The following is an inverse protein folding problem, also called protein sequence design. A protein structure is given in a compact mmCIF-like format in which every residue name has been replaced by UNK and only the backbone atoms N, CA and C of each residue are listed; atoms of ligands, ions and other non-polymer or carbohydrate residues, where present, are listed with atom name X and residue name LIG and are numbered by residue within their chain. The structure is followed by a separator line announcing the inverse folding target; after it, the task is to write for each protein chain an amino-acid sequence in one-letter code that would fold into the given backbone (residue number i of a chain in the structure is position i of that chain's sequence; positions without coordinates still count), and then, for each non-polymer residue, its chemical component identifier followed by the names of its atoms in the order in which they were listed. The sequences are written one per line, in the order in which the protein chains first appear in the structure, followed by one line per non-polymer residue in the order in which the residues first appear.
data_IF_593768472239
#
_entry.id   IF_593768472239
#
_cell.length_a   1.000
_cell.length_b   1.000
_cell.length_c   1.000
_cell.angle_alpha   90.00
_cell.angle_beta   90.00
_cell.angle_gamma   90.00
#
_symmetry.space_group_name_H-M   'P 1'
#
loop_
_entity.id
_entity.type
_entity.pdbx_description
1 polymer ?
#
# COMPACT_ATOMS: atom_id res chain seq x y z
N UNK A 1 48.09 91.15 3.82
CA UNK A 1 47.34 91.70 5.13
C UNK A 1 45.71 92.30 4.37
N UNK A 2 45.05 92.23 5.12
CA UNK A 2 44.14 92.05 6.46
C UNK A 2 43.24 90.87 6.08
N UNK A 3 42.96 90.22 7.29
CA UNK A 3 42.33 90.19 8.64
C UNK A 3 40.66 90.11 8.59
N UNK A 4 40.11 89.43 9.11
CA UNK A 4 40.36 89.10 10.56
C UNK A 4 38.43 88.13 11.14
N UNK A 5 38.94 86.79 11.68
CA UNK A 5 37.94 86.45 12.60
C UNK A 5 36.91 85.60 11.98
N UNK A 6 36.47 84.45 12.78
CA UNK A 6 36.09 84.19 14.08
C UNK A 6 35.66 82.75 14.54
N UNK A 7 36.72 81.87 15.39
CA UNK A 7 36.15 80.60 15.95
C UNK A 7 35.22 81.00 17.16
N UNK A 8 34.32 80.24 17.95
CA UNK A 8 34.40 78.61 17.91
C UNK A 8 33.27 78.12 18.03
N UNK A 9 33.28 76.55 18.75
CA UNK A 9 32.69 75.54 19.07
C UNK A 9 31.49 75.15 18.89
N UNK A 10 31.71 73.68 18.70
CA UNK A 10 30.36 72.73 19.06
C UNK A 10 31.02 71.68 18.37
N UNK A 11 32.04 70.90 18.56
CA UNK A 11 30.91 69.69 20.38
C UNK A 11 31.04 68.55 19.31
N UNK A 12 31.69 67.52 18.59
CA UNK A 12 31.50 65.76 19.13
C UNK A 12 29.43 65.72 19.14
N UNK A 13 29.42 64.77 17.99
CA UNK A 13 28.44 64.00 17.55
C UNK A 13 28.63 62.68 16.97
N UNK A 14 29.14 61.66 17.54
CA UNK A 14 28.77 60.45 17.38
C UNK A 14 29.26 59.36 16.29
N UNK A 15 30.31 59.27 15.88
CA UNK A 15 30.80 57.94 14.85
C UNK A 15 30.90 57.55 15.94
N UNK A 16 30.47 56.68 16.83
CA UNK A 16 31.30 55.81 17.84
C UNK A 16 30.24 54.38 17.73
N UNK A 17 29.93 53.39 16.93
CA UNK A 17 28.70 52.35 16.82
C UNK A 17 29.77 50.95 16.98
N UNK A 18 30.91 51.60 16.68
CA UNK A 18 32.02 50.16 16.89
C UNK A 18 32.88 50.21 18.35
N UNK A 19 32.95 50.73 18.83
CA UNK A 19 33.29 50.63 20.29
C UNK A 19 32.77 49.80 21.38
N UNK A 20 31.47 49.66 21.74
CA UNK A 20 30.61 49.62 22.84
C UNK A 20 30.45 47.95 22.59
N UNK A 21 30.61 46.95 21.88
CA UNK A 21 30.16 45.86 21.70
C UNK A 21 31.22 44.78 21.91
N UNK A 22 33.09 45.52 21.93
CA UNK A 22 34.12 44.85 22.23
C UNK A 22 34.05 44.47 23.91
N UNK A 23 33.70 45.80 24.60
CA UNK A 23 33.26 45.81 26.15
C UNK A 23 32.65 44.82 26.78
N UNK A 24 31.45 44.45 26.42
CA UNK A 24 30.30 43.41 26.65
C UNK A 24 30.93 41.92 26.55
N UNK A 25 32.11 41.79 25.81
CA UNK A 25 32.37 40.15 25.79
C UNK A 25 33.44 40.02 26.57
N UNK A 26 33.79 40.61 27.34
CA UNK A 26 35.25 40.37 28.19
C UNK A 26 34.37 39.76 29.53
N UNK A 27 32.92 39.98 30.53
CA UNK A 27 32.73 39.58 31.43
C UNK A 27 32.07 38.92 31.43
N UNK A 28 31.85 37.31 30.97
CA UNK A 28 31.18 36.38 31.54
C UNK A 28 32.05 34.39 30.89
N UNK A 29 33.40 34.48 30.83
CA UNK A 29 33.78 33.59 30.90
C UNK A 29 34.33 32.86 32.00
N UNK A 30 33.20 32.40 32.96
CA UNK A 30 33.81 31.41 34.09
C UNK A 30 34.30 30.02 33.25
N UNK A 31 35.59 29.74 33.52
CA UNK A 31 36.17 28.80 33.26
C UNK A 31 35.15 27.16 33.81
N UNK A 32 35.28 26.61 32.99
CA UNK A 32 34.58 25.30 33.40
C UNK A 32 35.68 24.26 34.11
N UNK A 33 34.55 23.67 35.58
CA UNK A 33 35.72 22.90 36.23
C UNK A 33 36.19 21.74 36.32
N UNK A 34 37.20 21.45 35.60
CA UNK A 34 37.76 20.61 34.80
C UNK A 34 37.93 19.30 35.74
N UNK A 35 37.46 19.28 37.06
CA UNK A 35 37.88 18.05 38.19
C UNK A 35 36.68 17.42 37.95
N UNK A 36 35.42 17.60 37.59
CA UNK A 36 34.22 16.80 37.82
C UNK A 36 34.35 16.07 36.33
N UNK A 37 35.06 16.81 35.08
CA UNK A 37 35.35 16.35 34.61
C UNK A 37 36.53 14.92 34.32
N UNK A 38 37.38 14.97 34.65
CA UNK A 38 38.73 13.97 34.71
C UNK A 38 38.49 13.38 36.03
N UNK A 39 37.23 13.29 36.93
CA UNK A 39 36.60 12.42 37.75
C UNK A 39 36.08 11.46 37.30
N UNK A 40 34.89 12.10 36.03
CA UNK A 40 34.18 11.09 35.01
C UNK A 40 34.68 10.25 34.62
N UNK A 41 35.81 10.27 33.91
CA UNK A 41 36.81 9.75 32.82
C UNK A 41 37.57 8.91 33.51
N UNK A 42 37.82 8.63 35.01
CA UNK A 42 38.65 7.82 35.86
C UNK A 42 37.73 6.73 36.27
N UNK A 43 36.37 7.08 36.10
CA UNK A 43 35.51 5.97 36.16
C UNK A 43 35.46 4.67 35.22
N UNK A 44 35.59 5.37 34.17
CA UNK A 44 35.86 4.16 32.65
C UNK A 44 37.25 4.20 32.52
N UNK A 45 38.03 3.22 33.15
CA UNK A 45 39.58 2.29 32.95
C UNK A 45 39.19 1.86 32.04
N UNK A 46 39.48 2.44 30.59
CA UNK A 46 39.84 1.98 28.88
C UNK A 46 40.78 1.02 28.41
N UNK A 47 41.24 0.74 29.69
CA UNK A 47 42.49 -0.40 29.43
C UNK A 47 42.37 -1.78 29.53
N UNK A 48 41.21 -2.18 30.37
CA UNK A 48 40.91 -3.15 30.47
C UNK A 48 40.07 -3.91 28.83
N UNK A 49 39.19 -2.95 27.98
CA UNK A 49 38.63 -3.63 26.71
C UNK A 49 40.10 -4.12 25.53
N UNK A 50 40.87 -3.08 26.01
CA UNK A 50 42.25 -3.76 24.89
C UNK A 50 42.90 -5.23 24.78
N UNK A 51 42.33 -5.79 25.80
CA UNK A 51 43.16 -7.43 25.93
C UNK A 51 41.73 -8.11 25.62
N UNK A 52 40.63 -7.75 25.60
CA UNK A 52 39.48 -8.35 25.20
C UNK A 52 39.25 -8.79 23.54
N UNK A 53 39.94 -7.71 22.77
CA UNK A 53 39.77 -7.90 21.75
C UNK A 53 40.71 -8.18 20.37
N UNK A 54 42.00 -8.66 21.42
CA UNK A 54 42.95 -9.33 20.43
C UNK A 54 43.12 -10.61 20.40
N UNK A 55 41.76 -11.65 20.88
CA UNK A 55 41.62 -12.91 20.77
C UNK A 55 40.46 -12.65 19.02
N UNK A 56 40.70 -13.36 18.01
CA UNK A 56 39.87 -13.66 16.87
C UNK A 56 38.54 -14.08 17.30
N UNK A 57 38.36 -15.14 17.87
CA UNK A 57 37.15 -15.55 18.64
C UNK A 57 36.27 -14.53 19.27
N UNK A 58 36.82 -13.04 19.96
CA UNK A 58 36.28 -12.28 20.50
C UNK A 58 35.71 -11.03 19.35
N UNK A 59 36.29 -10.82 18.69
CA UNK A 59 36.22 -9.85 17.46
C UNK A 59 34.58 -10.62 17.23
N UNK A 60 34.95 -11.76 16.96
CA UNK A 60 33.81 -12.04 15.75
C UNK A 60 32.50 -12.56 16.71
N UNK A 61 32.51 -12.66 17.86
CA UNK A 61 31.75 -12.28 19.12
C UNK A 61 30.87 -11.28 19.27
N UNK A 62 31.76 -10.20 19.27
CA UNK A 62 31.24 -8.51 19.03
C UNK A 62 30.64 -7.98 17.44
N UNK A 63 31.08 -8.73 16.66
CA UNK A 63 30.82 -8.62 15.39
C UNK A 63 29.23 -9.27 14.98
N UNK A 64 29.02 -10.41 15.93
CA UNK A 64 27.66 -11.19 16.31
C UNK A 64 26.43 -10.79 17.09
N UNK A 65 26.92 -9.76 18.01
CA UNK A 65 26.37 -9.33 18.31
C UNK A 65 25.91 -8.24 18.27
N UNK A 66 26.58 -7.27 17.31
CA UNK A 66 26.22 -6.19 16.47
C UNK A 66 25.22 -6.07 15.66
N UNK A 67 25.52 -7.48 14.89
CA UNK A 67 24.88 -7.73 13.59
C UNK A 67 23.41 -8.32 14.03
N UNK A 68 23.65 -8.81 15.50
CA UNK A 68 22.14 -9.66 15.98
C UNK A 68 21.14 -7.95 16.52
N UNK A 69 22.19 -6.83 17.24
CA UNK A 69 21.02 -5.79 17.03
C UNK A 69 20.87 -5.18 15.92
N UNK A 70 21.42 -5.26 14.97
CA UNK A 70 20.90 -4.61 13.97
C UNK A 70 19.80 -5.61 13.50
N UNK A 71 19.81 -6.76 13.29
CA UNK A 71 18.74 -7.18 12.41
C UNK A 71 17.62 -7.01 13.88
N UNK A 72 17.50 -6.87 15.21
CA UNK A 72 16.72 -6.61 16.02
C UNK A 72 15.66 -5.35 15.54
N UNK A 73 16.63 -4.30 15.40
CA UNK A 73 16.64 -3.16 14.76
C UNK A 73 15.94 -3.09 13.23
N UNK A 74 16.29 -3.96 12.76
CA UNK A 74 15.53 -4.29 11.24
C UNK A 74 13.94 -4.83 11.51
N UNK A 75 14.02 -5.66 12.53
CA UNK A 75 12.65 -6.44 12.46
C UNK A 75 11.42 -6.32 13.47
N UNK A 76 11.88 -4.50 14.14
CA UNK A 76 11.45 -4.10 15.40
C UNK A 76 9.62 -3.84 14.25
N UNK A 77 9.90 -3.11 12.69
CA UNK A 77 8.60 -2.76 12.30
C UNK A 77 7.92 -4.09 11.97
N UNK A 78 8.54 -5.05 12.20
CA UNK A 78 7.77 -6.46 11.61
C UNK A 78 7.11 -6.89 12.59
N UNK A 79 7.42 -6.76 14.13
CA UNK A 79 6.40 -7.14 15.22
C UNK A 79 6.01 -6.10 15.99
N UNK A 80 6.02 -4.80 15.47
CA UNK A 80 5.19 -3.94 16.58
C UNK A 80 5.02 -2.63 15.53
N UNK A 81 3.38 -2.38 15.18
CA UNK A 81 2.86 -1.64 14.27
C UNK A 81 2.72 -0.75 14.78
N UNK A 82 2.10 -0.14 15.89
CA UNK A 82 2.38 1.27 16.67
C UNK A 82 2.76 0.83 18.43
N UNK A 83 2.86 2.24 18.68
CA UNK A 83 3.17 2.49 20.54
C UNK A 83 2.06 3.53 21.13
N UNK A 84 1.29 3.04 21.83
CA UNK A 84 0.36 3.95 22.18
C UNK A 84 0.92 4.17 24.22
N UNK A 85 1.25 4.99 24.27
CA UNK A 85 1.16 6.38 25.61
C UNK A 85 2.72 4.90 26.23
N UNK A 86 3.52 4.13 25.20
CA UNK A 86 4.84 3.44 25.72
C UNK A 86 4.36 1.90 25.94
N UNK A 87 2.99 1.52 25.39
CA UNK A 87 2.41 0.45 25.19
C UNK A 87 2.56 -0.21 23.86
N UNK A 88 2.77 -0.80 23.04
CA UNK A 88 3.74 -1.66 22.05
C UNK A 88 2.26 -2.15 21.65
N UNK A 89 1.68 -1.88 20.12
CA UNK A 89 0.89 -2.62 19.85
C UNK A 89 1.67 -3.50 18.64
N UNK A 90 1.40 -5.10 19.16
CA UNK A 90 2.01 -5.92 17.92
C UNK A 90 1.14 -6.28 17.09
N UNK A 91 2.00 -6.87 15.81
CA UNK A 91 1.06 -7.05 14.66
C UNK A 91 0.65 -8.73 14.52
N UNK A 92 0.97 -9.42 15.15
CA UNK A 92 -0.22 -10.70 15.48
C UNK A 92 -1.46 -9.96 16.55
N UNK A 93 -1.67 -9.40 17.59
CA UNK A 93 -3.01 -8.51 17.88
C UNK A 93 -3.78 -8.07 16.83
N UNK A 94 -3.18 -7.14 15.93
CA UNK A 94 -3.81 -6.45 14.58
C UNK A 94 -4.03 -7.91 13.60
N UNK A 95 -3.26 -8.70 13.08
CA UNK A 95 -3.82 -9.88 12.07
C UNK A 95 -5.00 -10.74 13.25
N UNK A 96 -4.83 -11.36 14.09
CA UNK A 96 -5.45 -12.37 15.23
C UNK A 96 -6.92 -11.12 15.20
N UNK A 97 -7.03 -10.00 14.73
CA UNK A 97 -7.92 -8.83 15.10
C UNK A 97 -8.80 -9.09 13.51
N UNK A 98 -8.00 -9.11 12.77
CA UNK A 98 -9.01 -8.94 11.21
C UNK A 98 -8.93 -10.42 10.86
N UNK A 99 -8.59 -11.35 11.74
CA UNK A 99 -8.50 -12.96 10.82
C UNK A 99 -10.36 -13.10 12.07
N UNK A 100 -10.64 -12.40 12.69
CA UNK A 100 -10.72 -12.89 13.54
C UNK A 100 -12.69 -12.02 12.93
N UNK A 101 -12.44 -10.67 12.60
CA UNK A 101 -13.38 -9.89 11.79
C UNK A 101 -14.06 -10.02 10.21
N UNK A 102 -13.17 -11.00 9.57
CA UNK A 102 -12.92 -11.37 8.27
C UNK A 102 -12.44 -12.33 7.32
N UNK A 103 -11.58 -13.14 8.28
CA UNK A 103 -10.28 -14.25 8.05
C UNK A 103 -10.89 -15.40 7.06
N UNK A 104 -11.84 -15.99 7.57
CA UNK A 104 -13.16 -16.88 7.15
C UNK A 104 -13.52 -16.41 5.78
N UNK A 105 -14.16 -15.46 5.38
CA UNK A 105 -14.55 -14.89 4.02
C UNK A 105 -13.17 -14.57 3.15
N UNK A 106 -12.02 -13.99 3.76
CA UNK A 106 -10.85 -13.95 2.86
C UNK A 106 -10.34 -15.17 2.38
N UNK A 107 -10.12 -16.45 3.35
CA UNK A 107 -9.64 -17.87 3.30
C UNK A 107 -10.87 -17.95 2.03
N UNK A 108 -11.92 -18.01 2.25
CA UNK A 108 -12.58 -18.41 1.29
C UNK A 108 -12.70 -18.15 0.08
N UNK A 109 -12.77 -16.67 -0.31
CA UNK A 109 -11.72 -16.11 -1.58
C UNK A 109 -10.85 -16.35 -2.13
N UNK A 110 -10.14 -16.87 -1.30
CA UNK A 110 -8.30 -16.62 -1.73
C UNK A 110 -8.65 -18.45 -2.11
N UNK A 111 -9.16 -19.21 -1.54
CA UNK A 111 -9.57 -20.77 -1.90
C UNK A 111 -10.33 -20.53 -3.34
N UNK A 112 -11.33 -19.95 -3.66
CA UNK A 112 -12.11 -19.63 -5.15
C UNK A 112 -11.01 -19.38 -6.17
N UNK A 113 -10.43 -17.95 -6.07
CA UNK A 113 -8.83 -17.70 -6.70
C UNK A 113 -8.01 -18.49 -7.01
N UNK A 114 -7.68 -19.57 -6.01
CA UNK A 114 -6.85 -20.84 -5.79
C UNK A 114 -7.15 -21.66 -7.05
N UNK A 115 -8.79 -22.02 -6.94
CA UNK A 115 -9.23 -23.22 -8.02
C UNK A 115 -9.65 -22.60 -9.00
N UNK A 116 -10.03 -21.63 -9.31
CA UNK A 116 -10.17 -20.97 -10.72
C UNK A 116 -8.48 -20.51 -11.42
N UNK A 117 -7.59 -20.42 -10.73
CA UNK A 117 -5.94 -20.43 -11.48
C UNK A 117 -6.02 -21.50 -11.78
N UNK A 118 -5.98 -22.84 -10.81
CA UNK A 118 -6.05 -24.26 -11.09
C UNK A 118 -6.20 -24.56 -12.38
N UNK A 119 -7.76 -24.59 -12.55
CA UNK A 119 -8.65 -24.84 -13.83
C UNK A 119 -8.27 -23.95 -15.05
N UNK A 120 -7.87 -22.59 -14.62
CA UNK A 120 -7.67 -22.32 -16.17
C UNK A 120 -6.19 -22.95 -16.75
N UNK A 121 -5.20 -22.71 -15.89
CA UNK A 121 -3.92 -23.75 -16.04
C UNK A 121 -4.12 -25.01 -16.30
N UNK A 122 -4.81 -25.39 -15.95
CA UNK A 122 -5.15 -27.54 -16.41
C UNK A 122 -6.25 -26.87 -17.75
N UNK A 123 -6.95 -26.22 -18.00
CA UNK A 123 -7.65 -26.06 -19.45
C UNK A 123 -6.45 -25.34 -20.81
N UNK A 124 -5.04 -24.88 -20.30
CA UNK A 124 -4.36 -24.51 -21.26
C UNK A 124 -4.96 -23.25 -22.00
N UNK A 125 -5.60 -22.52 -21.23
CA UNK A 125 -5.99 -21.06 -21.38
C UNK A 125 -4.75 -20.15 -21.25
N UNK A 126 -4.26 -19.05 -22.21
CA UNK A 126 -3.93 -18.27 -22.00
C UNK A 126 -4.52 -16.81 -22.54
N UNK A 127 -4.33 -16.23 -21.92
CA UNK A 127 -4.96 -15.01 -21.87
C UNK A 127 -4.15 -13.92 -23.35
N UNK A 128 -5.26 -13.77 -24.43
CA UNK A 128 -4.65 -12.58 -25.21
C UNK A 128 -4.05 -11.71 -24.79
N UNK A 129 -2.92 -10.97 -25.05
CA UNK A 129 -2.87 -10.08 -24.39
C UNK A 129 -3.70 -8.64 -25.03
N UNK A 130 -3.82 -8.91 -26.51
CA UNK A 130 -3.95 -7.82 -27.40
C UNK A 130 -5.66 -7.16 -26.50
N UNK A 131 -6.55 -8.57 -26.35
CA UNK A 131 -7.81 -8.17 -25.56
C UNK A 131 -7.50 -7.52 -24.14
N UNK A 132 -6.81 -7.94 -23.27
CA UNK A 132 -6.06 -7.14 -21.95
C UNK A 132 -6.06 -5.73 -22.31
N UNK A 133 -5.11 -5.60 -22.99
CA UNK A 133 -4.56 -4.01 -23.12
C UNK A 133 -6.19 -3.46 -23.67
N UNK A 134 -6.98 -3.71 -24.47
CA UNK A 134 -7.74 -3.16 -24.88
C UNK A 134 -8.96 -2.92 -24.42
N UNK A 135 -9.23 -3.81 -23.27
CA UNK A 135 -9.65 -3.69 -21.54
C UNK A 135 -9.46 -2.64 -20.68
N UNK A 136 -7.86 -2.36 -20.14
CA UNK A 136 -6.61 -1.49 -19.92
C UNK A 136 -7.64 -0.20 -20.46
N UNK A 137 -7.27 0.25 -22.04
CA UNK A 137 -7.60 1.06 -22.67
C UNK A 137 -8.88 1.36 -22.25
N UNK A 138 -9.75 0.84 -22.49
CA UNK A 138 -11.57 1.02 -22.19
C UNK A 138 -11.34 1.26 -20.47
N UNK A 139 -11.07 0.42 -19.66
CA UNK A 139 -10.76 1.45 -18.11
C UNK A 139 -10.24 3.01 -17.87
N UNK A 140 -9.12 3.28 -18.77
CA UNK A 140 -8.40 4.43 -18.69
C UNK A 140 -9.42 5.20 -18.99
N UNK A 141 -10.16 4.98 -20.57
CA UNK A 141 -11.10 6.08 -21.32
C UNK A 141 -12.29 6.33 -20.24
N UNK A 142 -12.58 5.60 -19.58
CA UNK A 142 -14.21 5.57 -18.63
C UNK A 142 -13.48 6.34 -17.35
N UNK A 143 -12.27 5.94 -16.71
CA UNK A 143 -11.54 6.94 -15.51
C UNK A 143 -11.32 8.63 -16.32
N UNK A 144 -10.68 8.45 -17.41
CA UNK A 144 -10.71 10.02 -18.03
C UNK A 144 -11.90 10.74 -18.25
N UNK A 145 -12.83 9.97 -18.58
CA UNK A 145 -14.34 10.91 -18.65
C UNK A 145 -14.75 11.26 -17.30
N UNK A 146 -14.32 10.46 -16.11
CA UNK A 146 -14.75 10.92 -14.97
C UNK A 146 -13.95 11.68 -14.14
N UNK A 147 -12.76 12.24 -15.09
CA UNK A 147 -11.76 13.57 -14.59
C UNK A 147 -10.53 12.85 -14.01
N UNK A 148 -10.32 11.50 -13.75
CA UNK A 148 -9.56 10.75 -12.84
C UNK A 148 -8.25 9.84 -13.82
N UNK A 149 -7.37 9.53 -13.49
CA UNK A 149 -6.33 8.68 -14.50
C UNK A 149 -6.20 7.46 -13.76
N UNK A 150 -5.88 6.32 -14.30
CA UNK A 150 -5.77 4.68 -14.01
C UNK A 150 -4.64 4.89 -12.52
N UNK A 151 -3.68 5.47 -13.16
CA UNK A 151 -2.50 5.18 -11.92
C UNK A 151 -3.42 5.78 -10.27
N UNK A 152 -4.13 6.90 -10.43
CA UNK A 152 -4.62 7.41 -9.42
C UNK A 152 -5.73 7.02 -8.52
N UNK A 153 -6.92 5.73 -9.52
CA UNK A 153 -7.48 5.24 -9.34
C UNK A 153 -6.84 3.55 -8.46
N UNK A 154 -5.83 3.44 -9.38
CA UNK A 154 -5.02 2.30 -8.39
C UNK A 154 -4.50 2.81 -7.24
N UNK A 155 -3.71 3.42 -7.13
CA UNK A 155 -3.45 3.70 -6.18
C UNK A 155 -4.51 4.27 -4.55
N UNK A 156 -5.54 4.92 -4.78
CA UNK A 156 -6.48 4.59 -3.73
C UNK A 156 -6.88 3.23 -3.74
N UNK A 157 -7.03 2.54 -4.31
CA UNK A 157 -7.55 0.76 -4.44
C UNK A 157 -6.44 0.21 -3.79
N UNK A 158 -4.93 0.66 -3.72
CA UNK A 158 -3.98 -0.32 -2.93
C UNK A 158 -3.35 -0.97 -4.12
N UNK A 159 -3.79 -0.87 -5.69
CA UNK A 159 -3.30 -1.77 -6.51
C UNK A 159 -2.70 -1.44 -7.38
N UNK A 160 -1.88 -2.45 -7.49
CA UNK A 160 -0.77 -2.08 -8.96
C UNK A 160 -0.85 -2.43 -10.08
N UNK A 161 -0.36 -1.92 -11.44
CA UNK A 161 -1.40 -2.26 -12.83
C UNK A 161 -1.35 -3.30 -12.97
N UNK A 162 -0.03 -4.61 -12.18
CA UNK A 162 0.28 -5.35 -12.85
C UNK A 162 -0.98 -6.40 -11.88
N UNK A 163 -1.31 -6.24 -10.65
CA UNK A 163 -2.35 -6.69 -10.45
C UNK A 163 -3.53 -6.33 -10.96
N UNK A 164 -3.64 -5.58 -11.59
CA UNK A 164 -5.10 -5.64 -12.68
C UNK A 164 -5.01 -6.05 -13.49
N UNK A 165 -4.01 -6.15 -14.36
CA UNK A 165 -3.62 -6.94 -15.50
C UNK A 165 -4.06 -8.61 -14.88
N UNK A 166 -3.02 -8.78 -13.94
CA UNK A 166 -3.28 -10.09 -13.35
C UNK A 166 -4.80 -10.66 -13.04
N UNK A 167 -5.55 -9.62 -12.48
CA UNK A 167 -7.25 -9.89 -12.91
C UNK A 167 -7.83 -10.07 -13.73
N UNK A 168 -7.39 -9.16 -14.73
CA UNK A 168 -8.24 -8.83 -16.04
C UNK A 168 -7.64 -9.90 -17.00
N UNK A 169 -6.99 -10.56 -16.62
CA UNK A 169 -6.36 -12.02 -17.42
C UNK A 169 -7.38 -12.88 -17.00
N UNK A 170 -6.98 -13.01 -15.09
CA UNK A 170 -7.91 -14.35 -14.65
C UNK A 170 -9.94 -14.16 -14.99
N UNK A 171 -10.64 -12.96 -15.16
CA UNK A 171 -11.49 -12.68 -15.07
C UNK A 171 -11.23 -13.11 -17.04
N UNK A 172 -11.09 -13.12 -18.11
CA UNK A 172 -10.97 -13.53 -19.24
C UNK A 172 -11.14 -14.81 -19.61
N UNK A 173 -10.11 -15.27 -19.01
CA UNK A 173 -9.81 -16.66 -19.21
C UNK A 173 -10.79 -17.70 -18.35
N UNK A 174 -11.57 -16.92 -17.42
CA UNK A 174 -12.80 -17.35 -16.42
C UNK A 174 -13.77 -17.29 -17.37
N UNK A 175 -14.03 -16.48 -17.99
CA UNK A 175 -15.20 -15.83 -19.24
C UNK A 175 -14.87 -16.74 -20.38
N UNK A 176 -14.10 -16.44 -21.19
CA UNK A 176 -13.47 -17.73 -22.26
C UNK A 176 -13.81 -19.59 -21.64
N UNK A 177 -13.63 -20.22 -20.53
CA UNK A 177 -14.28 -20.94 -20.27
C UNK A 177 -15.38 -21.59 -19.82
N UNK A 178 -16.59 -20.66 -19.80
CA UNK A 178 -18.04 -20.72 -19.92
C UNK A 178 -18.41 -20.13 -21.40
N UNK A 179 -18.06 -19.44 -21.86
CA UNK A 179 -18.78 -18.56 -22.78
C UNK A 179 -19.34 -19.74 -23.52
N UNK A 180 -18.72 -20.74 -23.84
CA UNK A 180 -19.10 -22.07 -24.78
C UNK A 180 -20.46 -22.59 -24.04
N UNK A 181 -20.75 -22.28 -23.47
CA UNK A 181 -22.04 -22.97 -22.49
C UNK A 181 -23.44 -21.63 -22.53
N UNK A 182 -22.70 -20.87 -23.05
CA UNK A 182 -24.25 -19.22 -22.83
C UNK A 182 -24.31 -19.28 -23.90
N UNK A 183 -25.39 -19.27 -24.39
CA UNK A 183 -26.34 -19.13 -25.75
C UNK A 183 -27.88 -18.05 -25.29
N UNK A 184 -27.79 -17.03 -25.94
CA UNK A 184 -29.28 -16.28 -25.51
C UNK A 184 -29.77 -16.79 -26.86
N UNK A 185 -31.16 -17.37 -26.68
CA UNK A 185 -32.32 -17.65 -28.02
C UNK A 185 -32.99 -16.68 -27.95
N UNK A 186 -33.73 -16.26 -29.18
CA UNK A 186 -35.05 -14.98 -29.30
C UNK A 186 -36.27 -15.24 -28.39
N UNK A 187 -36.37 -16.22 -28.14
CA UNK A 187 -37.49 -16.49 -27.21
C UNK A 187 -37.49 -15.63 -25.87
N UNK A 188 -36.23 -15.88 -25.50
CA UNK A 188 -35.50 -14.76 -23.99
C UNK A 188 -35.70 -13.10 -24.14
N UNK A 189 -35.11 -13.56 -25.53
CA UNK A 189 -35.03 -11.60 -25.79
C UNK A 189 -36.60 -11.00 -26.17
N UNK A 190 -37.83 -12.16 -26.76
CA UNK A 190 -39.00 -11.44 -26.57
C UNK A 190 -39.65 -11.72 -25.73
N UNK A 191 -39.58 -12.69 -24.41
CA UNK A 191 -39.80 -12.69 -23.32
C UNK A 191 -39.54 -11.58 -22.56
N UNK A 192 -38.16 -11.21 -22.68
CA UNK A 192 -37.33 -9.81 -21.88
C UNK A 192 -38.38 -8.69 -22.07
N UNK A 193 -38.16 -8.31 -23.55
CA UNK A 193 -39.00 -6.91 -24.04
C UNK A 193 -40.84 -6.96 -23.78
N UNK A 194 -41.08 -8.31 -23.72
CA UNK A 194 -43.05 -8.33 -23.32
C UNK A 194 -42.69 -8.15 -21.45
N UNK A 195 -42.08 -8.33 -21.00
CA UNK A 195 -42.05 -8.20 -19.44
C UNK A 195 -41.56 -6.53 -18.79
N UNK A 196 -40.64 -6.17 -19.71
CA UNK A 196 -40.32 -4.72 -19.55
C UNK A 196 -40.53 -3.78 -20.30
N UNK A 197 -41.77 -3.86 -20.90
CA UNK A 197 -42.14 -2.78 -21.61
C UNK A 197 -42.21 -1.28 -21.00
N UNK A 198 -42.30 -1.02 -20.07
CA UNK A 198 -42.55 -0.11 -19.00
C UNK A 198 -40.52 0.27 -18.77
N UNK A 199 -39.97 -0.23 -18.78
CA UNK A 199 -38.35 0.50 -18.75
C UNK A 199 -37.74 0.45 -20.26
N UNK A 200 -38.35 -0.11 -21.22
CA UNK A 200 -37.79 0.08 -22.27
C UNK A 200 -37.12 1.53 -23.00
N UNK A 201 -36.25 1.90 -23.19
CA UNK A 201 -36.03 3.15 -24.04
C UNK A 201 -37.25 3.57 -25.11
N UNK A 202 -37.51 4.59 -25.11
CA UNK A 202 -38.54 4.82 -26.53
C UNK A 202 -37.75 5.45 -27.39
N UNK A 203 -36.59 5.99 -27.55
CA UNK A 203 -35.59 6.84 -28.56
C UNK A 203 -34.97 5.79 -29.07
N UNK A 204 -34.96 4.18 -29.19
CA UNK A 204 -33.72 3.71 -30.14
C UNK A 204 -34.86 2.80 -30.84
N UNK A 205 -34.60 2.00 -31.95
CA UNK A 205 -35.40 1.00 -33.18
C UNK A 205 -35.52 -0.16 -32.28
N UNK A 206 -36.04 -0.82 -32.96
CA UNK A 206 -36.32 -2.53 -32.50
C UNK A 206 -35.49 -3.46 -32.37
N UNK A 207 -34.44 -3.07 -33.59
CA UNK A 207 -33.39 -3.76 -33.54
C UNK A 207 -31.95 -3.11 -32.69
N UNK A 208 -31.82 -2.28 -32.39
CA UNK A 208 -31.08 -1.80 -31.51
C UNK A 208 -31.24 -2.42 -29.52
N UNK A 209 -32.85 -2.36 -29.76
CA UNK A 209 -33.44 -2.21 -28.76
C UNK A 209 -33.18 -3.99 -28.34
N UNK A 210 -33.08 -5.09 -29.82
CA UNK A 210 -32.97 -6.11 -29.46
C UNK A 210 -31.58 -6.45 -29.25
N UNK A 211 -30.69 -6.10 -29.62
CA UNK A 211 -29.12 -5.97 -29.38
C UNK A 211 -29.12 -5.47 -27.71
N UNK A 212 -29.22 -4.62 -27.59
CA UNK A 212 -28.53 -4.16 -26.49
C UNK A 212 -29.59 -5.48 -25.01
N UNK A 213 -30.64 -5.97 -25.05
CA UNK A 213 -31.29 -6.87 -24.48
C UNK A 213 -30.36 -8.17 -24.81
N UNK A 214 -29.76 -8.78 -26.08
CA UNK A 214 -29.29 -9.88 -26.01
C UNK A 214 -27.99 -9.44 -25.35
N UNK A 215 -26.91 -8.74 -25.36
CA UNK A 215 -26.29 -8.35 -24.65
C UNK A 215 -26.00 -8.62 -23.35
N UNK A 216 -26.97 -7.93 -22.39
CA UNK A 216 -27.63 -7.73 -20.94
C UNK A 216 -27.89 -9.12 -21.04
N UNK A 217 -28.91 -10.03 -21.56
CA UNK A 217 -28.82 -11.29 -21.06
C UNK A 217 -27.62 -12.35 -20.98
N UNK A 218 -26.78 -11.86 -22.17
CA UNK A 218 -25.32 -12.89 -22.34
C UNK A 218 -24.89 -12.58 -21.18
N UNK A 219 -24.40 -11.15 -20.66
CA UNK A 219 -23.72 -10.66 -19.51
C UNK A 219 -24.34 -11.35 -18.80
N UNK A 220 -25.54 -11.58 -18.38
CA UNK A 220 -26.66 -11.98 -16.83
C UNK A 220 -25.99 -13.56 -17.04
N UNK A 221 -26.03 -14.57 -17.81
CA UNK A 221 -26.01 -15.37 -18.36
C UNK A 221 -24.20 -16.33 -17.97
N UNK A 222 -23.53 -15.13 -18.59
CA UNK A 222 -21.96 -15.68 -18.71
C UNK A 222 -21.85 -14.94 -16.91
N UNK A 223 -22.06 -14.32 -16.40
CA UNK A 223 -21.97 -14.15 -15.01
C UNK A 223 -22.73 -15.40 -14.12
N UNK A 224 -23.79 -15.67 -14.68
CA UNK A 224 -24.13 -17.12 -13.66
C UNK A 224 -23.28 -18.41 -14.24
N UNK A 225 -23.12 -18.45 -15.33
CA UNK A 225 -22.22 -19.92 -15.65
C UNK A 225 -20.81 -19.70 -15.10
N UNK A 226 -20.25 -18.72 -14.64
CA UNK A 226 -18.81 -18.43 -13.79
C UNK A 226 -19.22 -18.47 -12.29
N UNK A 227 -20.78 -18.09 -11.87
CA UNK A 227 -21.08 -19.03 -10.50
C UNK A 227 -21.17 -20.27 -10.19
N UNK A 228 -21.96 -20.84 -11.40
CA UNK A 228 -22.12 -22.35 -11.35
C UNK A 228 -20.76 -23.09 -11.78
N UNK A 229 -19.93 -22.55 -12.42
CA UNK A 229 -18.27 -23.06 -12.71
C UNK A 229 -17.57 -23.22 -11.40
N UNK A 230 -17.55 -21.85 -10.61
CA UNK A 230 -16.79 -22.01 -9.72
C UNK A 230 -17.36 -22.76 -8.46
N UNK A 231 -18.81 -22.66 -8.15
CA UNK A 231 -19.43 -23.75 -7.49
C UNK A 231 -19.10 -24.95 -7.67
N UNK A 232 -19.35 -25.88 -9.27
CA UNK A 232 -19.00 -27.00 -9.45
C UNK A 232 -17.12 -26.94 -9.55
N UNK A 233 -16.21 -26.16 -9.19
CA UNK A 233 -14.98 -26.56 -9.35
C UNK A 233 -14.96 -26.92 -7.23
N UNK A 234 -15.44 -25.92 -6.77
CA UNK A 234 -15.47 -25.85 -5.24
C UNK A 234 -15.93 -27.24 -4.75
N UNK A 235 -16.92 -28.07 -5.51
CA UNK A 235 -17.61 -29.15 -4.93
C UNK A 235 -16.79 -30.73 -5.35
N UNK A 236 -16.09 -30.24 -7.01
CA UNK A 236 -14.89 -31.26 -7.15
C UNK A 236 -13.59 -31.07 -6.02
N UNK A 237 -13.57 -30.37 -5.75
CA UNK A 237 -11.99 -29.43 -4.88
C UNK A 237 -11.29 -30.70 -3.64
N UNK A 238 -10.71 -31.16 -3.25
CA UNK A 238 -10.23 -31.17 -2.41
C UNK A 238 -9.60 -30.57 -1.30
N UNK A 239 -10.10 -29.81 -0.26
CA UNK A 239 -9.88 -28.35 -0.14
C UNK A 239 -9.03 -28.83 1.76
N UNK A 240 -8.23 -28.73 1.92
CA UNK A 240 -7.83 -29.44 3.72
C UNK A 240 -7.48 -27.83 4.28
N UNK A 241 -8.48 -27.69 5.18
CA UNK A 241 -7.93 -26.29 6.12
C UNK A 241 -7.47 -27.27 7.24
N UNK A 242 -6.00 -26.57 7.32
CA UNK A 242 -5.46 -26.63 8.90
C UNK A 242 -5.33 -25.13 9.36
N UNK A 243 -6.27 -24.65 9.52
CA UNK A 243 -6.79 -23.72 10.91
C UNK A 243 -8.28 -23.35 10.25
N UNK A 244 -8.94 -23.04 11.36
CA UNK A 244 -10.53 -23.18 11.59
C UNK A 244 -10.39 -21.54 11.73
N UNK A 245 -11.56 -20.65 11.51
CA UNK A 245 -11.53 -19.95 11.68
C UNK A 245 -13.25 -19.30 12.61
N UNK A 246 -13.06 -19.36 13.51
CA UNK A 246 -14.60 -19.24 14.60
C UNK A 246 -15.16 -18.23 13.87
N UNK A 247 -16.86 -18.72 13.40
CA UNK A 247 -17.87 -17.85 12.98
C UNK A 247 -17.68 -16.67 14.05
N UNK A 248 -17.94 -15.25 13.94
CA UNK A 248 -18.03 -14.49 15.00
C UNK A 248 -19.54 -14.63 15.20
N UNK A 249 -19.86 -15.32 15.97
CA UNK A 249 -21.47 -15.05 17.33
C UNK A 249 -21.77 -13.22 16.82
N UNK A 250 -22.70 -12.73 16.16
CA UNK A 250 -23.25 -11.29 16.27
C UNK A 250 -24.55 -12.14 17.81
#
# INVERSE_FOLDING_TARGET
MPRKTRSPKKSARSTTATSVLAARLATAAKKPNTSVIERLLGFFRFSRVRGFFGQRRNVIFTVVILVILILLYLLKSVLIVAVVNGQPIYRWTVVTQLEKQGGQQMLDSLVVEALVKQAIKSAGVEADQAEIDARITEIENQLTQQGMTLETALEQEGLTRRELEDNLKLQWAAEQLVASSVTVSEEEIDTYLENNQEFLPTDMTEEELRTTVREQLYSSKLSEAIGQWVEDLRSKAQILYLKEYQPVGF
#
